data_IF_345726827215
#
_entry.id   IF_345726827215
#
_cell.length_a   1.000
_cell.length_b   1.000
_cell.length_c   1.000
_cell.angle_alpha   90.00
_cell.angle_beta   90.00
_cell.angle_gamma   90.00
#
_symmetry.space_group_name_H-M   'P 1'
#
loop_
_entity.id
_entity.type
_entity.pdbx_description
1 polymer ?
#
# COMPACT_ATOMS: atom_id res chain seq x y z
N UNK A 1 38.30 -30.25 27.12
CA UNK A 1 38.14 -31.17 26.16
C UNK A 1 36.93 -31.40 26.14
N UNK A 2 36.12 -31.11 24.97
CA UNK A 2 35.89 -31.56 23.88
C UNK A 2 34.56 -32.58 24.01
N UNK A 3 33.20 -31.75 22.86
CA UNK A 3 32.26 -31.64 22.30
C UNK A 3 31.97 -32.97 21.47
N UNK A 4 30.65 -33.70 21.98
CA UNK A 4 30.67 -35.04 21.22
C UNK A 4 28.94 -34.91 20.84
N UNK A 5 28.58 -34.55 19.46
CA UNK A 5 27.62 -34.53 19.03
C UNK A 5 26.56 -36.19 18.85
N UNK A 6 25.07 -36.08 18.55
CA UNK A 6 24.31 -36.93 17.79
C UNK A 6 22.88 -36.51 17.55
N UNK A 7 22.71 -35.97 16.56
CA UNK A 7 21.46 -35.11 15.84
C UNK A 7 20.23 -36.09 16.13
N UNK A 8 18.89 -35.76 15.69
CA UNK A 8 17.77 -35.93 14.67
C UNK A 8 18.08 -35.00 13.64
N UNK A 9 17.74 -35.93 12.59
CA UNK A 9 17.66 -35.10 10.69
C UNK A 9 16.44 -34.23 10.92
N UNK A 10 17.23 -32.92 10.63
CA UNK A 10 15.76 -32.30 9.66
C UNK A 10 15.88 -32.33 8.78
N UNK A 11 14.78 -32.94 7.93
CA UNK A 11 14.91 -33.11 6.15
C UNK A 11 14.64 -31.71 5.71
N UNK A 12 15.55 -31.95 4.48
CA UNK A 12 15.90 -30.97 3.20
C UNK A 12 14.41 -30.34 3.22
N UNK A 13 14.17 -29.00 2.73
CA UNK A 13 13.20 -28.02 2.19
C UNK A 13 14.05 -26.89 1.84
N UNK A 14 14.02 -26.37 0.20
CA UNK A 14 15.04 -25.42 0.02
C UNK A 14 14.47 -24.09 0.46
N UNK A 15 15.59 -23.28 0.91
CA UNK A 15 15.44 -21.77 1.16
C UNK A 15 14.69 -21.28 0.14
N UNK A 16 13.57 -20.73 -0.06
CA UNK A 16 12.60 -20.07 -0.87
C UNK A 16 12.83 -18.81 -0.73
N UNK A 17 14.15 -18.55 -1.50
CA UNK A 17 14.13 -16.78 -1.86
C UNK A 17 13.24 -16.17 -2.45
N UNK A 18 12.57 -15.81 -1.80
CA UNK A 18 11.51 -14.77 -2.16
C UNK A 18 11.76 -13.22 -1.90
N UNK A 19 12.28 -13.35 -3.47
CA UNK A 19 12.44 -11.74 -3.84
C UNK A 19 10.89 -11.55 -4.37
N UNK A 20 10.80 -10.44 -3.30
CA UNK A 20 9.49 -9.59 -2.97
C UNK A 20 10.60 -8.68 -2.37
N UNK A 21 11.07 -7.97 -2.95
CA UNK A 21 11.76 -6.25 -2.72
C UNK A 21 10.27 -5.18 -3.10
N UNK A 22 8.71 -5.34 -3.21
CA UNK A 22 7.51 -4.66 -2.83
C UNK A 22 7.74 -4.21 -1.90
N UNK A 23 8.82 -2.61 -1.50
CA UNK A 23 8.50 -1.55 -0.96
C UNK A 23 7.35 -0.74 -1.44
N UNK A 24 5.87 -1.63 -1.05
CA UNK A 24 5.20 -1.00 -0.55
C UNK A 24 5.01 -1.05 0.72
N UNK A 25 5.35 0.57 1.47
CA UNK A 25 5.37 0.49 3.00
C UNK A 25 4.28 -0.03 3.27
N UNK A 26 4.11 -0.96 4.50
CA UNK A 26 2.71 -1.93 4.89
C UNK A 26 2.03 -0.76 5.56
N UNK A 27 1.09 -0.26 5.32
CA UNK A 27 -0.17 -0.01 6.53
C UNK A 27 0.05 -1.34 7.50
N UNK A 28 0.20 -1.55 8.67
CA UNK A 28 0.17 -2.89 9.14
C UNK A 28 -1.23 -3.59 9.25
N UNK A 29 -1.24 -4.61 8.89
CA UNK A 29 -2.44 -5.43 9.18
C UNK A 29 -2.88 -5.78 10.90
N UNK A 30 -3.94 -4.10 10.85
CA UNK A 30 -4.28 -4.32 11.77
C UNK A 30 -6.26 -5.05 12.05
N UNK A 31 -6.34 -6.27 12.54
CA UNK A 31 -7.49 -6.70 12.62
C UNK A 31 -9.01 -6.46 13.21
N UNK A 32 -10.14 -6.26 12.33
CA UNK A 32 -11.30 -5.60 12.64
C UNK A 32 -12.13 -5.19 13.68
N UNK A 33 -12.95 -4.49 13.08
CA UNK A 33 -14.16 -3.88 13.71
C UNK A 33 -15.08 -3.93 12.70
N UNK A 34 -15.42 -5.11 12.60
CA UNK A 34 -16.88 -5.16 11.85
C UNK A 34 -18.06 -4.18 10.94
N UNK A 35 -17.64 -2.99 10.59
CA UNK A 35 -18.70 -2.40 9.52
C UNK A 35 -17.98 -1.50 8.39
N UNK A 36 -17.02 -2.21 7.94
CA UNK A 36 -16.68 -1.81 6.89
C UNK A 36 -15.65 -2.66 5.74
N UNK A 37 -15.54 -3.97 6.20
CA UNK A 37 -14.26 -5.36 6.39
C UNK A 37 -14.37 -5.61 4.78
N UNK A 38 -14.47 -4.24 3.50
CA UNK A 38 -14.25 -4.25 2.49
C UNK A 38 -13.03 -3.87 1.84
N UNK A 39 -12.48 -4.00 0.49
CA UNK A 39 -11.97 -3.22 -0.19
C UNK A 39 -12.66 -2.54 -1.10
N UNK A 40 -12.60 -1.07 -1.27
CA UNK A 40 -13.35 -0.58 -2.39
C UNK A 40 -12.33 -0.16 -3.67
N UNK A 41 -13.09 -0.02 -4.60
CA UNK A 41 -12.26 0.80 -6.15
C UNK A 41 -12.33 2.35 -5.69
N UNK A 42 -11.37 3.14 -5.83
CA UNK A 42 -11.38 4.72 -5.86
C UNK A 42 -10.96 4.94 -6.80
N UNK A 43 -11.29 6.55 -7.09
CA UNK A 43 -10.32 7.01 -8.66
C UNK A 43 -9.86 8.48 -8.10
N UNK A 44 -8.42 8.30 -8.32
CA UNK A 44 -7.63 9.94 -8.31
C UNK A 44 -8.01 10.73 -8.98
N UNK A 45 -8.40 11.94 -8.63
CA UNK A 45 -9.05 13.01 -9.71
C UNK A 45 -7.63 14.18 -9.36
N UNK A 46 -7.52 15.05 -10.40
CA UNK A 46 -6.84 16.27 -10.25
C UNK A 46 -5.54 15.69 -10.62
N UNK A 47 -4.41 16.11 -9.80
CA UNK A 47 -2.77 15.54 -9.87
C UNK A 47 -1.80 16.30 -10.87
N UNK A 48 -0.75 15.52 -10.87
CA UNK A 48 -0.04 15.54 -11.99
C UNK A 48 -0.34 14.85 -13.04
N UNK A 49 -0.80 15.51 -14.76
CA UNK A 49 -0.48 15.29 -15.86
C UNK A 49 -0.15 13.95 -16.12
N UNK A 50 1.32 14.05 -15.45
CA UNK A 50 2.36 13.04 -16.07
C UNK A 50 2.28 11.49 -14.92
N UNK A 51 0.79 11.39 -14.31
CA UNK A 51 0.76 10.69 -13.48
C UNK A 51 0.28 9.74 -14.30
N UNK A 52 1.04 7.99 -14.32
CA UNK A 52 -0.18 7.10 -15.00
C UNK A 52 -1.15 6.48 -14.43
N UNK A 53 -2.22 6.30 -15.15
CA UNK A 53 -3.82 5.98 -15.70
C UNK A 53 -3.69 4.89 -14.40
N UNK A 54 -2.90 3.98 -14.60
CA UNK A 54 -2.67 2.96 -13.68
C UNK A 54 -2.49 3.04 -11.99
N UNK A 55 -1.91 4.65 -12.17
CA UNK A 55 -1.99 5.06 -10.32
C UNK A 55 -3.35 5.76 -10.19
N UNK A 56 -3.98 6.05 -11.30
CA UNK A 56 -5.26 6.71 -11.09
C UNK A 56 -6.47 5.95 -10.16
N UNK A 57 -6.10 4.72 -10.29
CA UNK A 57 -6.76 3.73 -9.70
C UNK A 57 -6.75 2.66 -8.61
N UNK A 58 -6.99 3.22 -7.77
CA UNK A 58 -6.90 2.04 -5.90
C UNK A 58 -8.11 1.42 -5.32
N UNK A 59 -7.39 0.36 -4.86
CA UNK A 59 -8.09 -0.43 -4.05
C UNK A 59 -7.66 -0.24 -2.89
N UNK A 60 -8.89 0.50 -1.66
CA UNK A 60 -8.19 0.88 -0.64
C UNK A 60 -9.57 0.29 0.64
N UNK A 61 -9.43 0.31 1.71
CA UNK A 61 -10.21 0.13 2.50
C UNK A 61 -11.27 1.68 2.50
N UNK A 62 -12.67 1.13 3.10
CA UNK A 62 -13.89 2.34 2.80
C UNK A 62 -13.49 3.21 3.79
N UNK A 63 -12.91 2.95 4.67
CA UNK A 63 -11.96 3.99 5.83
C UNK A 63 -10.94 4.83 5.82
N UNK A 64 -10.36 4.60 4.50
CA UNK A 64 -9.19 5.19 4.15
C UNK A 64 -9.87 6.57 3.94
N UNK A 65 -8.99 7.74 4.18
CA UNK A 65 -9.26 9.47 3.76
C UNK A 65 -8.20 10.00 3.29
N UNK A 66 -6.81 9.26 3.00
CA UNK A 66 -6.05 9.93 2.46
C UNK A 66 -5.31 8.70 1.52
N UNK A 67 -4.68 8.82 0.42
CA UNK A 67 -3.94 8.35 -0.97
C UNK A 67 -2.24 9.13 -1.07
N UNK A 68 -1.46 8.76 -0.97
CA UNK A 68 0.15 9.08 -1.24
C UNK A 68 0.47 8.32 -2.16
N UNK A 69 0.69 8.74 -2.93
CA UNK A 69 1.37 8.28 -4.59
C UNK A 69 2.94 8.91 -4.51
N UNK A 70 3.78 7.79 -4.67
CA UNK A 70 5.24 8.20 -5.08
C UNK A 70 5.28 8.49 -6.29
N UNK A 71 6.02 10.01 -6.70
CA UNK A 71 5.90 9.96 -7.97
C UNK A 71 7.12 11.25 -8.07
N UNK A 72 8.20 11.02 -9.29
CA UNK A 72 9.23 12.02 -9.52
C UNK A 72 9.45 12.39 -8.09
N UNK A 73 10.19 11.50 -7.42
CA UNK A 73 11.14 12.23 -6.23
C UNK A 73 10.33 12.56 -4.56
N UNK A 74 8.45 12.56 -5.07
CA UNK A 74 8.10 13.35 -3.82
C UNK A 74 6.99 12.24 -3.48
N UNK A 75 6.13 12.49 -3.23
CA UNK A 75 4.39 12.41 -3.09
C UNK A 75 3.34 12.98 -3.42
N UNK A 76 2.61 11.86 -4.36
CA UNK A 76 1.37 12.63 -4.80
C UNK A 76 0.51 12.89 -3.41
N UNK A 77 -0.28 13.82 -2.91
CA UNK A 77 -1.55 13.58 -1.55
C UNK A 77 -2.70 13.83 -2.27
N UNK A 78 -3.61 12.98 -2.08
CA UNK A 78 -4.84 13.03 -2.60
C UNK A 78 -5.92 12.69 -0.94
N UNK A 79 -6.81 13.14 -0.94
CA UNK A 79 -7.94 12.87 0.06
C UNK A 79 -9.26 12.89 -0.25
N UNK A 80 -9.75 11.82 0.31
CA UNK A 80 -11.26 11.43 -0.29
C UNK A 80 -11.99 12.83 -0.27
N UNK A 81 -12.88 12.91 -1.11
CA UNK A 81 -13.91 13.23 -1.66
C UNK A 81 -15.29 13.70 -0.60
N UNK A 82 -15.36 14.04 0.33
CA UNK A 82 -16.50 13.90 1.35
C UNK A 82 -18.27 14.12 0.03
N UNK A 83 -17.85 14.77 -0.90
CA UNK A 83 -18.71 14.71 -2.02
C UNK A 83 -19.95 13.16 -1.89
N UNK A 84 -21.25 13.32 -2.09
CA UNK A 84 -22.20 12.40 -2.09
C UNK A 84 -21.56 10.83 -2.39
N UNK A 85 -21.51 10.19 -1.38
CA UNK A 85 -20.83 8.70 -1.71
C UNK A 85 -21.08 7.61 -2.47
N UNK A 86 -21.66 8.21 -3.47
CA UNK A 86 -21.88 7.46 -4.87
C UNK A 86 -20.59 6.94 -5.61
N UNK A 87 -20.29 5.95 -5.02
CA UNK A 87 -19.84 4.92 -6.09
C UNK A 87 -19.40 4.96 -7.35
N UNK A 88 -17.89 5.56 -8.32
CA UNK A 88 -16.74 5.52 -7.59
C UNK A 88 -16.27 6.52 -6.62
N UNK A 89 -15.84 6.35 -5.28
CA UNK A 89 -14.94 7.05 -4.91
C UNK A 89 -14.09 7.62 -5.15
N UNK A 90 -14.14 8.90 -4.77
CA UNK A 90 -13.07 9.71 -5.41
C UNK A 90 -11.58 10.36 -4.32
N UNK A 91 -10.82 10.43 -4.86
CA UNK A 91 -9.72 11.18 -3.76
C UNK A 91 -9.19 11.98 -4.59
N UNK A 92 -9.61 13.62 -4.55
CA UNK A 92 -9.17 15.02 -5.10
C UNK A 92 -7.69 15.15 -4.65
N UNK A 93 -6.84 15.37 -5.55
CA UNK A 93 -5.09 16.00 -5.39
C UNK A 93 -5.62 17.28 -4.49
N UNK A 94 -4.56 17.20 -3.56
CA UNK A 94 -4.61 18.30 -2.51
C UNK A 94 -3.16 18.99 -2.41
N UNK A 95 -2.10 18.06 -2.73
CA UNK A 95 -1.06 18.70 -3.01
C UNK A 95 0.03 17.84 -3.59
N UNK A 96 1.52 17.92 -3.29
CA UNK A 96 2.87 17.36 -3.49
C UNK A 96 3.84 18.08 -2.27
N UNK A 97 4.36 16.50 -2.09
CA UNK A 97 5.84 16.71 -0.81
C UNK A 97 6.84 16.35 -1.58
N UNK A 98 8.06 17.19 -1.81
CA UNK A 98 8.89 17.10 -2.31
C UNK A 98 10.05 16.26 -1.42
N UNK A 99 10.57 15.32 -1.42
CA UNK A 99 11.95 14.24 -0.97
C UNK A 99 12.93 15.11 -1.35
N UNK A 100 13.38 16.14 -0.49
CA UNK A 100 14.96 16.66 -0.36
C UNK A 100 15.76 15.68 -0.48
N UNK A 101 16.55 15.59 -1.71
CA UNK A 101 18.16 15.02 -2.00
C UNK A 101 18.94 15.33 -0.60
#
# INVERSE_FOLDING_TARGET
MTVSESAPTVRTANPIVNDDDRIAWSVPAMTLSGEAAGIIDVVLEGGPANLPTELRSHRVSPVEHKIKVRHYGGYEHFERDSGNGEAPVVFRWTGRTRIAE
#
